data_IF_151631272730
#
_entry.id   IF_151631272730
#
_cell.length_a   1.000
_cell.length_b   1.000
_cell.length_c   1.000
_cell.angle_alpha   90.00
_cell.angle_beta   90.00
_cell.angle_gamma   90.00
#
_symmetry.space_group_name_H-M   'P 1'
#
loop_
_entity.id
_entity.type
_entity.pdbx_description
1 polymer ?
#
# COMPACT_ATOMS: atom_id res chain seq x y z
N UNK A 1 12.08 28.90 -7.90
CA UNK A 1 13.21 27.65 -8.30
C UNK A 1 12.91 26.23 -7.97
N UNK A 2 13.35 26.39 -6.94
CA UNK A 2 13.64 25.89 -5.98
C UNK A 2 12.78 24.55 -5.96
N UNK A 3 11.25 24.91 -5.08
CA UNK A 3 10.31 24.21 -5.23
C UNK A 3 9.92 23.12 -6.23
N UNK A 4 9.64 23.94 -7.72
CA UNK A 4 9.71 22.96 -9.26
C UNK A 4 10.59 21.95 -8.92
N UNK A 5 11.83 21.79 -8.59
CA UNK A 5 12.78 21.50 -8.10
C UNK A 5 12.88 19.74 -7.79
N UNK A 6 12.22 20.56 -6.19
CA UNK A 6 12.02 19.42 -5.62
C UNK A 6 10.16 18.76 -6.09
N UNK A 7 9.32 19.77 -6.70
CA UNK A 7 8.33 18.37 -6.97
C UNK A 7 8.63 17.08 -8.11
N UNK A 8 9.31 18.01 -9.49
CA UNK A 8 10.03 17.13 -10.43
C UNK A 8 10.86 15.76 -9.51
N UNK A 9 11.68 16.58 -8.59
CA UNK A 9 12.09 15.14 -7.74
C UNK A 9 11.16 14.14 -7.36
N UNK A 10 10.38 14.59 -6.90
CA UNK A 10 9.52 13.82 -6.26
C UNK A 10 8.60 13.38 -7.26
N UNK A 11 8.07 13.85 -8.42
CA UNK A 11 7.49 12.99 -9.35
C UNK A 11 8.00 11.58 -9.90
N UNK A 12 9.07 12.39 -9.90
CA UNK A 12 10.12 11.31 -10.97
C UNK A 12 10.58 9.90 -9.94
N UNK A 13 10.75 10.51 -8.58
CA UNK A 13 10.95 9.59 -8.02
C UNK A 13 9.70 8.34 -7.73
N UNK A 14 8.57 8.80 -7.28
CA UNK A 14 7.49 7.93 -7.59
C UNK A 14 7.25 7.18 -8.67
N UNK A 15 7.63 7.70 -10.04
CA UNK A 15 7.26 7.26 -10.83
C UNK A 15 8.59 5.82 -11.24
N UNK A 16 9.44 6.36 -10.59
CA UNK A 16 10.46 4.91 -10.64
C UNK A 16 10.18 4.17 -9.62
N UNK A 17 9.75 4.61 -7.97
CA UNK A 17 9.55 3.64 -7.37
C UNK A 17 8.44 2.70 -7.29
N UNK A 18 6.96 3.42 -8.61
CA UNK A 18 6.17 2.11 -9.35
C UNK A 18 7.20 1.17 -9.89
N UNK A 19 7.88 2.15 -10.55
CA UNK A 19 8.76 0.79 -11.22
C UNK A 19 9.59 -0.28 -11.06
N UNK A 20 10.16 0.19 -10.19
CA UNK A 20 11.22 -0.50 -9.23
C UNK A 20 10.45 -1.59 -8.35
N UNK A 21 8.82 -1.60 -8.02
CA UNK A 21 8.15 -2.43 -7.04
C UNK A 21 7.64 -3.32 -8.18
N UNK A 22 7.15 -2.84 -9.72
CA UNK A 22 6.63 -3.96 -10.41
C UNK A 22 7.53 -5.29 -10.93
N UNK A 23 9.12 -4.35 -11.22
CA UNK A 23 10.42 -5.57 -11.70
C UNK A 23 10.53 -6.55 -10.48
N UNK A 24 10.17 -5.66 -9.39
CA UNK A 24 10.66 -6.56 -8.43
C UNK A 24 9.78 -7.41 -8.01
N UNK A 25 8.26 -7.07 -7.72
CA UNK A 25 6.90 -8.27 -7.70
C UNK A 25 7.16 -9.06 -8.55
N UNK A 26 7.09 -9.16 -9.59
CA UNK A 26 6.97 -9.84 -10.88
C UNK A 26 8.23 -10.87 -10.65
N UNK A 27 9.22 -10.18 -10.06
CA UNK A 27 10.36 -11.34 -9.91
C UNK A 27 10.21 -12.14 -8.71
N UNK A 28 9.76 -11.70 -7.64
CA UNK A 28 9.58 -12.70 -6.49
C UNK A 28 8.26 -13.49 -6.35
N UNK A 29 7.23 -13.26 -7.13
CA UNK A 29 6.27 -14.33 -7.53
C UNK A 29 6.58 -15.08 -8.42
N UNK A 30 7.24 -15.24 -9.10
CA UNK A 30 7.60 -16.49 -9.85
C UNK A 30 8.84 -17.44 -8.76
N UNK A 31 9.38 -16.72 -7.70
CA UNK A 31 10.06 -17.62 -7.23
C UNK A 31 9.37 -18.79 -6.05
N UNK A 32 8.11 -17.57 -5.51
CA UNK A 32 6.80 -17.44 -4.34
C UNK A 32 6.04 -18.89 -4.82
N UNK A 33 6.14 -18.74 -6.03
CA UNK A 33 4.19 -19.64 -6.69
C UNK A 33 4.75 -21.25 -6.11
N UNK A 34 5.23 -21.65 -5.56
CA UNK A 34 5.98 -22.71 -5.10
C UNK A 34 4.49 -23.73 -3.40
N UNK A 35 4.08 -22.26 -2.99
CA UNK A 35 3.62 -22.75 -1.76
C UNK A 35 2.56 -22.00 -1.72
N UNK A 36 1.11 -22.37 -1.67
CA UNK A 36 0.00 -21.39 -1.36
C UNK A 36 -0.02 -19.58 -0.08
N UNK A 37 0.45 -20.73 0.80
CA UNK A 37 0.67 -19.22 1.74
C UNK A 37 1.75 -18.57 1.90
N UNK A 38 2.86 -19.00 1.69
CA UNK A 38 3.94 -18.35 0.73
C UNK A 38 3.85 -17.44 -0.54
N UNK A 39 2.30 -17.72 -1.45
CA UNK A 39 2.49 -16.56 -2.46
C UNK A 39 1.92 -15.94 -1.84
N UNK A 40 0.69 -15.97 -0.91
CA UNK A 40 0.07 -14.94 -0.43
C UNK A 40 0.53 -13.88 0.18
N UNK A 41 1.41 -14.28 1.19
CA UNK A 41 2.71 -13.70 1.87
C UNK A 41 3.30 -12.46 0.68
N UNK A 42 3.44 -13.04 0.45
CA UNK A 42 4.62 -12.67 -1.53
C UNK A 42 3.64 -11.61 -1.78
N UNK A 43 2.40 -11.92 -2.29
CA UNK A 43 1.76 -10.83 -3.13
C UNK A 43 1.22 -9.86 -1.97
N UNK A 44 0.91 -9.89 -0.57
CA UNK A 44 0.14 -9.13 0.42
C UNK A 44 1.67 -8.06 0.99
N UNK A 45 3.09 -8.35 0.58
CA UNK A 45 4.09 -7.64 1.08
C UNK A 45 4.57 -6.98 -0.51
N UNK A 46 4.21 -7.98 -1.96
CA UNK A 46 4.22 -7.04 -3.10
C UNK A 46 3.57 -5.68 -3.11
N UNK A 47 2.32 -5.86 -2.89
CA UNK A 47 1.52 -5.20 -2.88
C UNK A 47 1.72 -3.27 -1.73
N UNK A 48 2.31 -3.67 -0.59
CA UNK A 48 3.21 -2.79 0.05
C UNK A 48 4.24 -2.43 -0.05
N UNK A 49 5.23 -2.85 -1.00
CA UNK A 49 6.74 -2.78 -1.60
C UNK A 49 7.08 -1.49 -1.80
N UNK A 50 6.14 -0.34 -2.41
CA UNK A 50 6.54 1.02 -1.83
C UNK A 50 6.16 1.96 -0.98
N UNK A 51 5.48 1.35 -0.12
CA UNK A 51 4.99 2.32 1.80
C UNK A 51 5.89 1.25 2.35
N UNK A 52 5.91 0.28 2.20
CA UNK A 52 7.39 -0.20 3.02
C UNK A 52 8.85 0.58 2.41
N UNK A 53 9.27 0.74 1.20
CA UNK A 53 10.39 1.44 0.50
C UNK A 53 10.30 2.73 1.31
N UNK A 54 9.33 3.35 1.30
CA UNK A 54 9.14 4.44 1.84
C UNK A 54 9.08 4.87 3.39
N UNK A 55 8.80 4.03 4.10
CA UNK A 55 8.52 3.88 5.50
C UNK A 55 10.28 3.76 6.01
N UNK A 56 10.68 2.48 5.21
CA UNK A 56 12.48 2.43 5.44
C UNK A 56 12.97 3.64 5.05
N UNK A 57 12.72 4.03 3.88
CA UNK A 57 13.49 5.59 3.39
C UNK A 57 13.65 6.34 4.66
N UNK A 58 12.59 6.50 5.17
CA UNK A 58 12.00 7.87 6.03
C UNK A 58 12.85 7.03 7.09
N UNK A 59 12.98 5.95 7.59
CA UNK A 59 13.87 5.58 8.88
C UNK A 59 15.45 5.87 8.30
N UNK A 60 15.59 5.35 7.62
CA UNK A 60 17.11 5.36 7.05
C UNK A 60 17.94 7.19 6.66
N UNK A 61 16.78 8.33 6.43
CA UNK A 61 17.16 9.18 6.18
C UNK A 61 16.77 9.95 7.48
N UNK A 62 17.46 9.29 8.87
CA UNK A 62 16.99 9.81 9.61
C UNK A 62 15.21 10.72 10.33
N UNK A 63 14.27 10.41 9.02
CA UNK A 63 13.50 11.06 9.58
C UNK A 63 12.35 10.24 9.89
N UNK A 64 12.16 9.52 10.82
CA UNK A 64 11.21 8.02 11.68
C UNK A 64 9.43 8.83 11.55
N UNK A 65 9.55 10.29 12.39
CA UNK A 65 8.80 10.69 12.38
C UNK A 65 7.66 10.91 10.92
N UNK A 66 7.97 10.30 9.66
CA UNK A 66 7.15 10.52 8.53
C UNK A 66 6.44 9.30 8.54
N UNK A 67 7.16 8.00 8.85
CA UNK A 67 6.49 6.98 9.10
C UNK A 67 4.86 6.91 9.28
N UNK A 68 5.05 6.84 10.23
CA UNK A 68 3.14 6.92 10.90
C UNK A 68 2.51 7.82 9.54
N UNK A 69 2.62 8.89 9.52
CA UNK A 69 2.66 9.61 7.99
C UNK A 69 1.52 8.91 6.53
N UNK A 70 2.87 8.51 6.32
CA UNK A 70 2.96 7.57 5.53
C UNK A 70 1.93 6.73 5.75
N UNK A 71 1.83 5.70 6.73
CA UNK A 71 0.88 4.48 6.43
C UNK A 71 -0.48 5.05 6.82
N UNK A 72 -0.57 5.79 7.68
CA UNK A 72 -1.64 6.63 8.40
C UNK A 72 -2.37 6.80 6.76
N UNK A 73 -1.72 7.53 5.94
CA UNK A 73 -2.12 8.55 4.85
C UNK A 73 -2.29 7.75 3.85
N UNK A 74 -2.21 6.79 3.29
CA UNK A 74 -1.91 5.72 2.47
C UNK A 74 -3.44 5.22 3.03
N UNK A 75 -3.23 4.14 3.92
CA UNK A 75 -3.85 3.66 4.65
C UNK A 75 -5.74 4.71 4.85
N UNK A 76 -5.71 5.61 4.68
CA UNK A 76 -6.66 6.58 4.72
C UNK A 76 -7.38 6.49 3.54
N UNK A 77 -6.08 7.08 2.72
CA UNK A 77 -6.27 7.16 1.17
C UNK A 77 -6.90 5.91 0.11
N UNK A 78 -6.73 4.46 0.46
CA UNK A 78 -7.37 3.14 0.22
C UNK A 78 -8.30 3.21 0.19
N UNK A 79 -8.63 3.60 1.66
CA UNK A 79 -10.26 3.41 2.10
C UNK A 79 -11.13 4.64 1.55
N UNK A 80 -10.49 6.10 1.64
CA UNK A 80 -11.71 7.17 0.64
C UNK A 80 -11.71 6.60 -1.06
N UNK A 81 -10.50 6.92 -1.18
CA UNK A 81 -10.22 7.45 -2.51
C UNK A 81 -10.23 6.03 -3.50
N UNK A 82 -9.67 4.62 -2.52
CA UNK A 82 -10.05 3.25 -3.92
C UNK A 82 -11.72 2.74 -3.53
N UNK A 83 -12.07 2.90 -2.45
CA UNK A 83 -13.55 2.39 -2.28
C UNK A 83 -14.66 3.18 -3.11
N UNK A 84 -14.66 4.44 -2.45
CA UNK A 84 -14.85 5.98 -3.29
C UNK A 84 -14.89 5.87 -5.17
N UNK A 85 -14.26 5.81 -5.13
CA UNK A 85 -13.71 5.47 -6.35
C UNK A 85 -14.44 4.73 -6.98
N UNK A 86 -14.08 3.41 -6.78
CA UNK A 86 -14.63 1.81 -7.07
C UNK A 86 -16.34 1.96 -6.79
N UNK A 87 -17.17 2.39 -5.96
CA UNK A 87 -18.19 2.47 -5.94
C UNK A 87 -19.41 3.40 -6.85
N UNK A 88 -18.31 4.40 -6.85
CA UNK A 88 -19.34 5.63 -8.28
C UNK A 88 -19.24 4.71 -9.40
N UNK A 89 -18.11 4.42 -9.44
CA UNK A 89 -18.00 3.54 -11.05
C UNK A 89 -18.79 1.72 -11.46
N UNK A 90 -18.74 1.06 -9.84
CA UNK A 90 -19.70 -0.26 -9.58
C UNK A 90 -20.78 0.28 -9.77
N UNK A 91 -21.49 1.36 -9.82
CA UNK A 91 -23.21 1.87 -9.35
C UNK A 91 -23.48 1.54 -7.45
N UNK A 92 -22.99 -0.38 -7.74
CA UNK A 92 -23.29 -0.67 -6.01
C UNK A 92 -21.91 -2.10 -6.34
N UNK A 93 -20.86 -1.83 -5.90
CA UNK A 93 -20.51 -2.36 -5.23
C UNK A 93 -20.72 -3.13 -3.91
N UNK A 94 -20.54 -4.45 -4.22
CA UNK A 94 -21.20 -5.68 -3.18
C UNK A 94 -19.65 -6.13 -2.37
N UNK A 95 -19.98 -5.95 -1.14
CA UNK A 95 -19.17 -6.72 0.11
C UNK A 95 -19.71 -8.12 -0.10
N UNK A 96 -18.95 -8.81 -0.22
CA UNK A 96 -18.68 -10.25 0.02
C UNK A 96 -19.02 -10.74 1.36
N UNK A 97 -19.54 -11.92 1.58
CA UNK A 97 -19.86 -12.22 3.10
C UNK A 97 -18.45 -12.15 3.96
N UNK A 98 -17.65 -13.05 3.20
CA UNK A 98 -16.25 -13.60 3.41
C UNK A 98 -15.64 -12.01 3.72
N UNK A 99 -15.76 -11.17 3.26
CA UNK A 99 -14.87 -9.64 3.53
C UNK A 99 -15.49 -9.47 4.67
N UNK A 100 -16.74 -8.93 4.73
CA UNK A 100 -17.31 -8.90 6.16
C UNK A 100 -17.15 -9.38 7.55
N UNK A 101 -17.00 -11.11 7.20
CA UNK A 101 -16.77 -11.82 8.49
C UNK A 101 -15.52 -12.02 8.79
N UNK A 102 -14.45 -11.99 7.51
CA UNK A 102 -13.24 -12.29 8.27
C UNK A 102 -11.90 -11.06 7.76
N UNK A 103 -11.89 -10.29 6.76
CA UNK A 103 -11.23 -9.17 6.70
C UNK A 103 -11.12 -8.12 7.52
N UNK A 104 -12.67 -7.79 7.29
CA UNK A 104 -13.06 -6.39 8.14
C UNK A 104 -12.54 -6.62 10.22
N UNK A 105 -12.83 -7.76 10.47
CA UNK A 105 -12.18 -7.95 11.78
C UNK A 105 -11.18 -7.55 12.24
N UNK A 106 -10.27 -8.66 11.21
CA UNK A 106 -8.32 -8.27 10.95
C UNK A 106 -8.01 -6.87 10.64
N UNK A 107 -8.89 -6.02 9.81
CA UNK A 107 -8.42 -4.63 9.58
C UNK A 107 -9.27 -4.43 11.01
N UNK A 108 -10.43 -4.36 11.37
CA UNK A 108 -10.07 -3.37 12.90
C UNK A 108 -9.50 -4.09 14.02
N UNK A 109 -8.78 -5.24 14.45
CA UNK A 109 -8.06 -5.63 14.91
C UNK A 109 -6.50 -4.90 14.55
N UNK A 110 -6.18 -4.47 13.87
CA UNK A 110 -4.81 -4.40 13.36
C UNK A 110 -5.26 -2.95 13.18
N UNK A 111 -5.95 -1.93 13.45
CA UNK A 111 -6.39 -0.68 13.41
C UNK A 111 -5.88 -0.42 15.64
N UNK A 112 -7.08 -1.24 15.88
CA UNK A 112 -6.66 -1.55 17.18
C UNK A 112 -5.27 -1.84 18.09
N UNK A 113 -4.45 -2.37 17.31
CA UNK A 113 -3.09 -2.77 17.95
C UNK A 113 -2.28 -1.43 17.30
N UNK A 114 -2.55 -1.00 16.18
CA UNK A 114 -1.46 0.40 16.36
C UNK A 114 -2.33 1.54 17.19
N UNK A 115 -3.56 1.94 17.40
CA UNK A 115 -3.97 2.49 17.98
C UNK A 115 -3.35 2.12 19.74
N UNK A 116 -2.93 1.09 20.17
CA UNK A 116 -2.79 0.96 21.64
C UNK A 116 -1.06 0.79 21.63
N UNK A 117 -0.71 0.67 20.67
CA UNK A 117 0.96 0.34 20.58
C UNK A 117 1.51 2.41 20.31
N UNK A 118 0.39 3.53 19.76
CA UNK A 118 0.91 5.06 19.48
C UNK A 118 0.25 5.28 20.77
N UNK A 119 -0.06 5.07 21.63
CA UNK A 119 -0.96 5.41 22.73
C UNK A 119 -0.05 5.93 23.60
N UNK A 120 1.45 5.60 23.62
CA UNK A 120 2.33 6.45 24.89
C UNK A 120 3.29 7.51 23.84
N UNK A 121 3.02 7.61 22.86
CA UNK A 121 3.63 8.80 22.06
C UNK A 121 4.68 8.07 21.60
N UNK A 122 5.30 7.06 21.22
CA UNK A 122 6.57 6.15 20.52
C UNK A 122 6.14 4.65 20.26
N UNK A 123 6.19 4.67 19.12
CA UNK A 123 6.41 2.65 18.57
C UNK A 123 7.64 2.01 18.62
N UNK A 124 7.95 1.29 19.51
CA UNK A 124 8.83 0.87 19.98
C UNK A 124 9.48 -0.67 19.06
N UNK A 125 10.78 -1.04 19.48
CA UNK A 125 10.57 -2.51 18.84
C UNK A 125 9.84 -3.50 18.93
N UNK A 126 9.65 -3.50 20.13
CA UNK A 126 8.57 -4.95 21.20
C UNK A 126 7.49 -4.40 20.40
N UNK A 127 6.86 -3.38 19.94
CA UNK A 127 5.61 -2.88 19.64
C UNK A 127 5.42 -3.72 17.80
N UNK A 128 6.82 -3.23 17.31
CA UNK A 128 6.71 -3.60 16.15
C UNK A 128 6.84 -5.18 15.81
N UNK A 129 8.04 -5.71 16.54
CA UNK A 129 8.07 -7.11 16.54
C UNK A 129 6.11 -7.80 16.81
N UNK A 130 5.54 -7.39 18.04
CA UNK A 130 4.06 -7.72 17.85
C UNK A 130 3.23 -7.45 16.61
N UNK A 131 3.32 -6.24 15.79
CA UNK A 131 2.54 -6.03 14.52
C UNK A 131 3.23 -7.06 13.82
N UNK A 132 4.19 -7.43 13.19
CA UNK A 132 4.60 -8.12 12.60
C UNK A 132 4.19 -9.73 12.87
N UNK A 133 4.27 -9.87 13.89
CA UNK A 133 3.81 -11.76 14.42
C UNK A 133 2.64 -11.61 13.90
N UNK A 134 1.52 -10.28 14.78
CA UNK A 134 0.23 -9.80 14.25
C UNK A 134 -0.26 -10.40 12.69
N UNK A 135 0.83 -9.87 11.86
CA UNK A 135 0.53 -9.41 10.56
C UNK A 135 1.12 -11.13 9.85
N UNK A 136 1.85 -11.67 10.15
CA UNK A 136 2.39 -13.68 10.53
C UNK A 136 0.71 -14.51 10.48
N UNK A 137 0.06 -14.21 11.61
CA UNK A 137 -0.78 -14.56 12.31
C UNK A 137 -2.30 -14.43 11.27
N UNK A 138 -2.24 -13.03 10.78
CA UNK A 138 -3.40 -12.91 9.78
C UNK A 138 -3.10 -13.62 8.63
N UNK A 139 -1.58 -13.47 7.83
CA UNK A 139 -1.50 -14.57 6.61
C UNK A 139 -1.88 -16.07 6.98
N UNK A 140 -1.48 -16.60 7.91
CA UNK A 140 -1.73 -17.68 8.48
C UNK A 140 -3.20 -18.23 8.54
N UNK A 141 -4.04 -17.04 8.96
CA UNK A 141 -5.15 -17.27 9.20
C UNK A 141 -6.40 -17.29 7.82
N UNK A 142 -5.95 -16.61 7.02
CA UNK A 142 -6.65 -16.41 5.55
C UNK A 142 -6.08 -17.73 4.57
N UNK A 143 -4.55 -17.93 4.90
CA UNK A 143 -4.50 -19.27 4.38
C UNK A 143 -5.44 -20.58 4.48
N UNK A 144 -5.53 -20.88 6.13
CA UNK A 144 -6.25 -21.73 6.54
C UNK A 144 -7.49 -21.57 5.79
N UNK A 145 -7.83 -20.62 6.09
CA UNK A 145 -9.67 -20.32 5.51
C UNK A 145 -9.93 -20.48 3.82
N UNK A 146 -8.91 -20.99 3.22
CA UNK A 146 -8.70 -21.51 1.96
C UNK A 146 -9.01 -19.93 0.86
N UNK A 147 -8.67 -19.12 1.54
CA UNK A 147 -9.29 -17.81 0.67
C UNK A 147 -7.68 -17.16 -0.30
N UNK A 148 -6.26 -18.00 -0.04
CA UNK A 148 -5.27 -18.26 -0.98
C UNK A 148 -5.87 -19.02 -2.06
N UNK A 149 -6.32 -20.12 -2.63
CA UNK A 149 -6.75 -20.27 -3.80
C UNK A 149 -7.41 -19.72 -4.61
N UNK A 150 -8.36 -18.80 -4.09
CA UNK A 150 -9.24 -18.12 -5.23
C UNK A 150 -8.47 -16.91 -5.74
N UNK A 151 -7.56 -16.24 -5.43
CA UNK A 151 -6.71 -15.35 -6.05
C UNK A 151 -5.64 -16.07 -6.65
N UNK A 152 -4.93 -16.10 -7.76
CA UNK A 152 -3.96 -15.97 -8.25
C UNK A 152 -2.92 -14.81 -8.51
N UNK A 153 -1.68 -14.76 -8.44
CA UNK A 153 -0.47 -13.59 -7.96
C UNK A 153 -1.03 -12.66 -9.04
N UNK A 154 -1.75 -13.25 -10.23
CA UNK A 154 -2.21 -12.52 -11.55
C UNK A 154 -3.53 -11.53 -11.19
N UNK A 155 -4.14 -11.88 -10.19
CA UNK A 155 -5.42 -11.34 -9.21
C UNK A 155 -5.05 -10.11 -8.91
N UNK A 156 -4.20 -10.33 -7.91
CA UNK A 156 -4.00 -9.44 -6.97
C UNK A 156 -2.85 -8.49 -7.05
N UNK A 157 -1.34 -8.96 -7.76
CA UNK A 157 -0.59 -8.13 -8.31
C UNK A 157 -0.75 -7.78 -9.74
N UNK A 158 -1.23 -8.41 -10.32
CA UNK A 158 -1.64 -7.12 -11.62
C UNK A 158 -2.71 -6.40 -11.91
N UNK A 159 -3.79 -6.41 -11.36
CA UNK A 159 -4.65 -5.71 -11.83
C UNK A 159 -3.99 -3.68 -11.03
N UNK A 160 -3.75 -3.59 -10.12
CA UNK A 160 -3.65 -2.53 -9.34
C UNK A 160 -1.98 -1.79 -9.84
N UNK A 161 -1.35 -2.41 -9.44
CA UNK A 161 0.29 -2.22 -9.32
C UNK A 161 1.08 -2.23 -10.96
N UNK A 162 0.71 -3.80 -11.61
CA UNK A 162 1.15 -4.17 -12.37
C UNK A 162 -0.03 -3.70 -13.43
N UNK A 163 -1.04 -2.99 -13.64
CA UNK A 163 -1.86 -2.38 -14.78
C UNK A 163 -1.50 -0.75 -14.86
N UNK A 164 -1.11 -0.11 -13.62
CA UNK A 164 -0.61 1.27 -13.50
C UNK A 164 0.75 1.16 -14.31
N UNK A 165 1.87 0.16 -13.77
CA UNK A 165 2.85 0.01 -14.23
C UNK A 165 3.21 -0.36 -15.61
N UNK A 166 2.47 -1.00 -15.84
CA UNK A 166 2.49 -1.39 -17.57
C UNK A 166 1.80 0.07 -18.04
N UNK A 167 0.96 0.40 -17.59
CA UNK A 167 0.36 2.01 -18.26
C UNK A 167 1.47 2.63 -18.61
N UNK A 168 2.16 2.86 -17.49
CA UNK A 168 3.48 3.74 -17.23
C UNK A 168 5.10 3.24 -17.79
N UNK A 169 5.18 2.33 -17.65
CA UNK A 169 6.20 1.25 -18.50
C UNK A 169 5.76 0.71 -19.82
N UNK A 170 4.70 1.36 -20.54
CA UNK A 170 4.17 1.27 -21.73
C UNK A 170 4.81 2.62 -22.02
N UNK A 171 4.47 3.45 -22.20
CA UNK A 171 4.72 5.04 -21.79
C UNK A 171 6.03 4.88 -22.15
N UNK A 172 7.05 4.81 -21.20
CA UNK A 172 7.87 4.77 -20.92
C UNK A 172 9.82 3.45 -21.44
N UNK A 173 8.14 2.70 -21.94
CA UNK A 173 8.96 1.55 -22.38
C UNK A 173 9.01 1.44 -23.95
N UNK A 174 7.66 2.01 -24.45
CA UNK A 174 7.79 1.94 -25.82
C UNK A 174 9.01 2.59 -26.80
N UNK A 175 10.01 3.54 -25.62
CA UNK A 175 11.22 3.81 -26.32
C UNK A 175 12.46 3.08 -25.59
N UNK A 176 12.28 1.83 -24.26
CA UNK A 176 13.43 1.51 -23.74
C UNK A 176 13.28 -0.01 -23.73
N UNK A 177 12.30 -0.56 -25.13
CA UNK A 177 12.67 -2.16 -25.12
C UNK A 177 11.07 -3.25 -24.97
N UNK A 178 10.78 -3.69 -26.21
CA UNK A 178 10.15 -5.03 -26.40
C UNK A 178 10.83 -6.17 -25.80
N UNK A 179 10.04 -5.97 -24.15
CA UNK A 179 10.85 -7.20 -23.05
C UNK A 179 10.12 -7.63 -22.33
N UNK A 180 8.52 -6.99 -21.94
CA UNK A 180 7.50 -7.27 -20.73
C UNK A 180 6.50 -8.35 -20.73
N UNK A 181 7.30 -9.16 -22.26
CA UNK A 181 6.56 -10.81 -21.51
C UNK A 181 7.05 -11.22 -20.40
N UNK A 182 5.88 -11.27 -19.83
CA UNK A 182 6.03 -12.22 -18.18
C UNK A 182 6.42 -13.69 -18.34
N UNK A 183 7.04 -13.84 -19.37
CA UNK A 183 7.31 -15.20 -19.82
C UNK A 183 9.12 -14.93 -20.14
N UNK A 184 10.08 -14.26 -18.78
CA UNK A 184 11.61 -14.25 -19.38
C UNK A 184 11.97 -15.89 -19.07
N UNK A 185 12.50 -16.53 -20.06
CA UNK A 185 12.14 -17.84 -20.02
C UNK A 185 13.72 -18.16 -19.39
N UNK A 186 14.33 -17.37 -18.84
CA UNK A 186 15.95 -17.56 -18.31
C UNK A 186 15.88 -16.68 -16.87
N UNK A 187 15.64 -18.13 -16.08
CA UNK A 187 15.90 -17.61 -14.26
C UNK A 187 16.69 -16.57 -14.18
N UNK A 188 17.97 -16.49 -15.10
CA UNK A 188 19.00 -15.30 -14.62
C UNK A 188 18.25 -13.98 -14.63
N UNK A 189 17.86 -13.75 -15.58
CA UNK A 189 17.17 -12.27 -16.53
C UNK A 189 16.36 -12.10 -15.39
N UNK A 190 15.51 -12.92 -15.05
CA UNK A 190 14.51 -12.95 -13.99
C UNK A 190 14.83 -11.96 -12.72
N UNK A 191 15.42 -13.01 -12.24
CA UNK A 191 16.38 -12.25 -11.35
C UNK A 191 17.70 -11.16 -10.68
N UNK A 192 18.13 -10.54 -12.02
CA UNK A 192 18.64 -9.55 -12.70
C UNK A 192 17.52 -8.65 -12.34
N UNK A 193 16.62 -8.43 -12.97
CA UNK A 193 15.30 -7.44 -13.21
C UNK A 193 14.60 -7.26 -11.62
N UNK A 194 14.69 -8.40 -10.88
CA UNK A 194 14.27 -8.81 -8.98
C UNK A 194 15.05 -7.58 -8.58
N UNK A 195 16.59 -7.57 -8.80
CA UNK A 195 17.92 -7.06 -7.81
C UNK A 195 17.46 -5.27 -8.60
N UNK A 196 17.53 -5.53 -9.93
CA UNK A 196 17.63 -3.84 -10.32
C UNK A 196 16.24 -3.03 -9.84
N UNK A 197 14.81 -3.99 -9.49
CA UNK A 197 13.62 -3.65 -9.44
C UNK A 197 13.96 -3.35 -7.68
N UNK A 198 14.77 -3.99 -6.58
CA UNK A 198 14.79 -3.51 -5.46
C UNK A 198 15.59 -2.15 -5.29
N UNK A 199 16.62 -2.49 -6.26
CA UNK A 199 17.95 -1.14 -6.50
C UNK A 199 16.89 0.41 -6.26
N UNK A 200 16.33 -0.08 -7.77
CA UNK A 200 15.76 1.41 -7.65
C UNK A 200 14.42 1.62 -6.90
N UNK A 201 13.68 0.55 -6.38
CA UNK A 201 12.62 0.79 -5.19
C UNK A 201 13.19 1.77 -3.90
N UNK A 202 14.55 1.18 -3.71
CA UNK A 202 14.97 1.50 -2.37
C UNK A 202 15.82 2.89 -3.02
N UNK A 203 16.35 2.97 -3.41
CA UNK A 203 16.93 4.93 -4.53
C UNK A 203 15.42 5.73 -4.52
N UNK A 204 14.46 5.28 -4.97
CA UNK A 204 13.40 6.26 -5.43
C UNK A 204 12.95 6.51 -4.10
N UNK A 205 12.43 5.74 -3.72
CA UNK A 205 12.21 5.82 -1.60
C UNK A 205 12.38 6.80 -1.23
N UNK A 206 14.44 6.86 -1.24
CA UNK A 206 15.10 7.90 -0.54
C UNK A 206 14.82 9.21 -1.04
N UNK A 207 14.88 9.10 -2.28
CA UNK A 207 14.63 10.25 -3.02
C UNK A 207 13.09 11.19 -3.05
N UNK A 208 12.28 10.39 -2.89
CA UNK A 208 11.36 10.75 -2.65
C UNK A 208 10.42 10.98 -1.23
N UNK A 209 11.20 10.72 -0.56
CA UNK A 209 11.69 11.15 1.20
C UNK A 209 12.11 12.45 1.19
N UNK A 210 13.15 12.34 0.97
CA UNK A 210 14.12 14.12 0.47
C UNK A 210 13.17 15.41 -0.19
N UNK A 211 12.60 14.56 -1.27
CA UNK A 211 12.19 15.70 -2.13
C UNK A 211 10.96 16.31 -1.55
N UNK A 212 10.56 15.21 -0.71
CA UNK A 212 9.19 15.89 0.12
C UNK A 212 9.16 16.34 1.29
N UNK A 213 10.48 16.49 1.78
CA UNK A 213 11.08 17.22 3.02
C UNK A 213 11.62 18.19 2.22
N UNK A 214 12.10 18.44 1.25
CA UNK A 214 12.54 19.68 0.43
C UNK A 214 11.28 20.45 0.15
N UNK A 215 10.44 20.32 -0.75
CA UNK A 215 9.64 20.40 -1.11
C UNK A 215 8.47 21.50 0.05
N UNK A 216 8.29 20.38 1.69
CA UNK A 216 7.51 20.79 2.60
C UNK A 216 8.21 22.50 3.05
N UNK A 217 10.11 22.08 2.59
CA UNK A 217 10.24 23.42 3.44
C UNK A 217 10.22 24.64 2.34
N UNK A 218 10.36 24.45 1.41
CA UNK A 218 10.02 25.46 0.26
C UNK A 218 8.99 26.05 0.33
N UNK A 219 7.99 24.90 0.70
CA UNK A 219 6.24 25.65 0.66
C UNK A 219 6.05 26.28 2.26
N UNK A 220 6.96 26.19 3.25
CA UNK A 220 6.89 26.53 4.90
C UNK A 220 5.82 25.30 5.28
N UNK A 221 5.42 24.84 4.98
CA UNK A 221 4.67 23.40 5.18
C UNK A 221 5.12 22.23 6.09
N UNK A 222 4.75 21.77 6.88
CA UNK A 222 5.25 20.49 7.88
C UNK A 222 5.31 19.36 6.62
N UNK A 223 6.14 18.73 6.71
CA UNK A 223 6.77 17.55 6.12
C UNK A 223 5.89 16.03 6.34
N UNK A 224 5.23 16.18 7.44
CA UNK A 224 4.01 15.28 8.41
C UNK A 224 2.82 15.49 7.52
N UNK A 225 2.64 16.45 7.25
CA UNK A 225 1.13 16.94 6.55
C UNK A 225 1.27 16.68 5.08
N UNK A 226 2.36 16.90 4.38
CA UNK A 226 2.35 16.44 2.97
C UNK A 226 2.72 15.11 2.66
N UNK A 227 3.44 13.98 3.86
CA UNK A 227 3.51 12.66 3.84
C UNK A 227 2.03 12.08 3.84
N UNK A 228 1.27 12.84 4.87
CA UNK A 228 -0.30 12.50 5.19
C UNK A 228 -0.78 12.40 3.74
N UNK A 229 -0.76 13.53 3.12
CA UNK A 229 -1.55 13.69 1.95
C UNK A 229 -1.59 13.84 0.71
N UNK A 230 -0.20 14.45 0.27
CA UNK A 230 0.24 14.02 -1.35
C UNK A 230 0.67 12.81 -1.30
N UNK A 231 1.60 12.27 -0.54
CA UNK A 231 2.49 10.83 -0.72
C UNK A 231 1.90 10.07 -0.63
N UNK A 232 0.74 10.22 0.44
CA UNK A 232 -0.35 9.46 0.16
C UNK A 232 -2.06 8.76 -0.66
N UNK A 233 -2.28 10.39 -1.21
CA UNK A 233 -2.55 10.17 -2.82
C UNK A 233 -2.20 10.12 -3.52
N UNK A 234 -0.95 10.20 -4.11
CA UNK A 234 0.01 9.43 -5.16
C UNK A 234 0.03 8.25 -4.85
N UNK A 235 0.69 7.46 -3.70
CA UNK A 235 0.46 6.43 -3.88
C UNK A 235 -1.05 5.35 -3.42
N UNK A 236 -1.95 5.73 -3.45
CA UNK A 236 -3.29 5.32 -3.80
C UNK A 236 -3.83 5.37 -5.54
N UNK A 237 -2.72 6.10 -6.30
CA UNK A 237 -3.18 6.09 -7.82
C UNK A 237 -3.11 4.71 -8.29
N UNK A 238 -2.18 4.22 -8.53
CA UNK A 238 -2.15 2.65 -8.25
C UNK A 238 -3.34 1.95 -8.44
N UNK A 239 -3.91 2.18 -7.15
CA UNK A 239 -4.93 0.94 -6.61
C UNK A 239 -5.97 1.39 -6.68
N UNK A 240 -6.24 3.00 -7.25
CA UNK A 240 -7.68 3.53 -7.97
C UNK A 240 -7.68 2.51 -9.06
N UNK A 241 -6.35 2.89 -10.15
CA UNK A 241 -6.65 2.28 -11.84
C UNK A 241 -6.64 0.71 -11.62
N UNK A 242 -5.94 0.32 -10.38
CA UNK A 242 -6.08 -0.92 -10.74
C UNK A 242 -7.74 -1.71 -10.24
N UNK A 243 -8.22 -1.45 -9.26
CA UNK A 243 -9.46 -1.29 -9.02
C UNK A 243 -10.96 -0.86 -10.56
N UNK A 244 -10.34 0.27 -10.70
CA UNK A 244 -11.06 0.51 -11.40
C UNK A 244 -11.17 -0.71 -12.88
N UNK A 245 -10.09 -1.43 -13.44
CA UNK A 245 -9.67 -2.16 -13.94
C UNK A 245 -10.29 -3.67 -13.69
N UNK A 246 -10.53 -3.86 -12.24
CA UNK A 246 -11.02 -4.98 -11.81
C UNK A 246 -12.95 -4.95 -12.27
N UNK A 247 -13.30 -3.87 -11.54
CA UNK A 247 -14.44 -3.26 -11.34
C UNK A 247 -15.38 -3.46 -13.07
N UNK A 248 -14.06 -3.03 -14.09
CA UNK A 248 -14.85 -3.31 -15.64
C UNK A 248 -14.81 -4.39 -16.21
N UNK A 249 -13.87 -5.60 -15.31
CA UNK A 249 -14.20 -7.14 -15.38
C UNK A 249 -15.50 -7.61 -14.55
N UNK A 250 -16.12 -6.74 -13.58
CA UNK A 250 -17.08 -7.37 -12.83
C UNK A 250 -16.82 -8.32 -11.40
N UNK A 251 -15.60 -8.19 -11.28
CA UNK A 251 -15.02 -8.88 -9.92
C UNK A 251 -14.57 -7.89 -8.93
N UNK A 252 -15.80 -7.36 -8.38
CA UNK A 252 -16.36 -6.65 -7.36
C UNK A 252 -15.34 -7.15 -6.30
N UNK A 253 -15.49 -8.43 -5.98
CA UNK A 253 -15.55 -9.33 -4.77
C UNK A 253 -13.63 -9.04 -4.01
N UNK A 254 -13.01 -8.69 -5.69
CA UNK A 254 -11.46 -8.60 -5.11
C UNK A 254 -10.98 -7.11 -4.81
N UNK A 255 -11.78 -6.35 -5.23
CA UNK A 255 -11.55 -4.84 -4.89
C UNK A 255 -11.83 -4.84 -3.22
N UNK A 256 -12.70 -5.25 -2.64
CA UNK A 256 -13.09 -4.97 -1.59
C UNK A 256 -11.95 -5.71 -0.73
N UNK A 257 -12.00 -7.03 -1.04
CA UNK A 257 -10.81 -7.70 -0.35
C UNK A 257 -8.95 -7.05 -0.45
N UNK A 258 -8.86 -6.37 -1.64
CA UNK A 258 -7.56 -5.83 -1.73
C UNK A 258 -7.48 -4.66 -0.27
N UNK A 259 -8.27 -3.99 -0.32
CA UNK A 259 -8.98 -2.40 0.35
C UNK A 259 -8.64 -3.30 1.68
N UNK A 260 -9.50 -4.06 2.47
CA UNK A 260 -9.32 -4.65 3.67
C UNK A 260 -7.73 -5.34 3.95
N UNK A 261 -7.60 -6.19 3.38
CA UNK A 261 -5.98 -6.76 3.66
C UNK A 261 -4.99 -5.81 3.16
N UNK A 262 -4.90 -5.22 2.18
CA UNK A 262 -4.28 -4.15 1.85
C UNK A 262 -3.71 -3.53 3.20
N UNK A 263 -4.56 -2.31 3.40
CA UNK A 263 -4.47 -1.51 4.69
C UNK A 263 -4.11 -2.26 6.35
N UNK A 264 -4.87 -3.47 5.82
CA UNK A 264 -3.72 -4.20 7.28
C UNK A 264 -2.50 -4.76 7.27
N UNK A 265 -2.19 -4.83 5.82
CA UNK A 265 -0.87 -4.85 5.53
C UNK A 265 0.23 -3.49 5.89
N UNK A 266 -0.24 -2.84 5.85
CA UNK A 266 -0.02 -1.82 5.59
C UNK A 266 0.46 -0.95 6.99
N UNK A 267 -0.60 -1.42 7.76
CA UNK A 267 -0.62 -0.97 9.44
C UNK A 267 0.21 -2.27 10.23
N UNK A 268 0.19 -3.36 10.33
CA UNK A 268 0.29 -4.49 10.60
C UNK A 268 1.97 -4.77 10.41
N UNK A 269 2.50 -4.57 8.72
CA UNK A 269 3.77 -4.96 8.31
C UNK A 269 4.38 -3.64 8.29
N UNK A 270 4.25 -2.87 7.49
CA UNK A 270 4.69 -1.63 7.16
C UNK A 270 5.49 -0.88 8.58
N UNK A 271 4.23 -0.57 9.28
CA UNK A 271 4.78 0.06 10.34
C UNK A 271 5.90 -0.76 11.13
N UNK A 272 5.11 -1.65 11.06
CA UNK A 272 6.05 -3.19 12.67
C UNK A 272 7.17 -3.26 11.88
N UNK A 273 7.74 -3.26 10.67
CA UNK A 273 8.79 -3.50 10.24
C UNK A 273 9.86 -2.33 10.28
N UNK A 274 9.01 -0.83 10.27
CA UNK A 274 9.52 0.07 10.22
C UNK A 274 10.36 0.63 11.76
N UNK A 275 9.50 0.18 12.96
CA UNK A 275 9.72 0.48 14.44
C UNK A 275 10.71 -1.30 14.97
N UNK A 276 10.98 -1.40 14.00
CA UNK A 276 12.23 -2.68 14.08
C UNK A 276 13.69 -1.94 13.67
N UNK A 277 13.56 -1.25 12.70
CA UNK A 277 14.68 -0.62 13.08
C UNK A 277 15.17 0.96 13.21
N UNK A 278 13.94 1.46 13.77
CA UNK A 278 14.42 2.91 14.52
C UNK A 278 12.76 2.78 15.32
N UNK A 279 12.82 3.53 16.83
CA UNK A 279 11.69 3.87 17.46
C UNK A 279 11.06 4.95 16.41
N UNK A 280 9.51 5.25 16.87
CA UNK A 280 8.89 5.49 15.77
C UNK A 280 8.18 6.70 16.46
N UNK A 281 8.60 7.97 16.34
CA UNK A 281 7.85 8.90 17.23
C UNK A 281 6.41 9.01 16.64
N UNK A 282 5.41 8.85 17.90
CA UNK A 282 3.62 9.63 17.45
C UNK A 282 4.29 10.93 17.38
N UNK A 283 4.38 11.77 16.19
CA UNK A 283 4.05 13.43 16.37
C UNK A 283 2.56 14.08 16.59
N UNK A 284 2.70 15.12 17.30
CA UNK A 284 1.65 15.72 17.98
C UNK A 284 0.30 15.84 16.82
N UNK A 285 0.67 15.93 15.42
CA UNK A 285 -0.78 16.08 14.70
C UNK A 285 -1.46 14.80 14.11
N UNK A 286 0.16 13.41 14.19
CA UNK A 286 -0.65 11.88 13.85
C UNK A 286 -1.19 11.56 15.17
N UNK A 287 -0.90 11.64 16.09
CA UNK A 287 -1.57 11.58 17.47
C UNK A 287 -3.13 11.98 17.27
N UNK A 288 -3.62 13.82 16.77
CA UNK A 288 -4.24 14.21 17.49
C UNK A 288 -5.47 14.24 16.04
N UNK A 289 -4.74 13.88 14.88
CA UNK A 289 -5.43 13.82 13.81
C UNK A 289 -5.59 12.80 13.02
N UNK A 290 -4.45 12.55 12.61
CA UNK A 290 -4.16 11.20 11.99
C UNK A 290 -4.65 9.25 12.19
N UNK A 291 -4.54 9.46 13.45
CA UNK A 291 -5.27 7.99 14.22
C UNK A 291 -6.81 8.13 14.41
N UNK A 292 -7.16 9.14 14.51
CA UNK A 292 -8.43 9.36 15.32
C UNK A 292 -9.39 9.27 13.60
N UNK A 293 -8.84 9.46 12.32
CA UNK A 293 -9.53 9.76 11.26
C UNK A 293 -9.01 8.86 10.78
N UNK A 294 -8.01 7.61 10.67
CA UNK A 294 -7.56 6.20 10.42
C UNK A 294 -8.65 5.46 11.41
N UNK A 295 -8.70 5.86 12.25
CA UNK A 295 -10.12 4.97 12.84
C UNK A 295 -11.37 5.37 12.71
N UNK A 296 -11.94 6.48 12.12
CA UNK A 296 -13.21 6.52 11.94
C UNK A 296 -12.98 6.18 9.97
N UNK A 297 -12.05 5.87 9.41
CA UNK A 297 -12.31 5.41 8.24
C UNK A 297 -12.53 3.84 8.15
N UNK A 298 -11.63 3.26 9.05
CA UNK A 298 -11.93 1.77 9.55
C UNK A 298 -13.09 1.34 9.96
N UNK A 299 -13.78 2.25 10.86
CA UNK A 299 -14.99 1.99 11.30
C UNK A 299 -15.77 2.55 10.69
N UNK A 300 -15.69 3.31 9.89
CA UNK A 300 -16.70 3.68 8.13
C UNK A 300 -16.88 2.26 7.79
N UNK A 301 -15.86 1.89 6.89
CA UNK A 301 -15.53 0.86 5.62
C UNK A 301 -15.69 -0.62 6.53
N UNK A 302 -15.63 -0.70 8.03
CA UNK A 302 -16.17 -1.57 8.58
C UNK A 302 -17.53 -2.15 8.80
N UNK A 303 -18.41 -1.14 9.29
CA UNK A 303 -19.45 -0.71 8.98
C UNK A 303 -20.79 -1.06 8.00
N UNK A 304 -20.06 -0.25 6.78
CA UNK A 304 -20.23 -0.52 5.58
C UNK A 304 -20.14 -2.12 5.09
N UNK A 305 -19.18 -2.84 5.60
CA UNK A 305 -19.17 -4.27 5.24
C UNK A 305 -20.46 -5.10 5.56
N UNK A 306 -20.99 -4.58 6.88
CA UNK A 306 -22.12 -4.88 7.46
C UNK A 306 -23.80 -5.04 6.39
N UNK A 307 -23.61 -3.75 5.80
CA UNK A 307 -24.48 -3.32 5.01
C UNK A 307 -24.32 -4.28 3.41
N UNK A 308 -23.26 -4.76 3.20
CA UNK A 308 -22.88 -5.84 1.88
C UNK A 308 -23.13 -5.36 0.72
N UNK A 309 -23.12 -4.11 0.72
CA UNK A 309 -22.88 -3.20 -0.55
C UNK A 309 -22.78 -1.53 -0.20
N UNK A 310 -21.87 -1.12 -1.35
CA UNK A 310 -21.68 0.10 -1.31
C UNK A 310 -22.63 1.10 -2.48
N UNK A 311 -23.41 1.83 -2.12
CA UNK A 311 -24.06 2.38 -3.41
C UNK A 311 -23.10 3.24 -3.94
N UNK A 312 -23.44 3.46 -5.35
CA UNK A 312 -23.01 4.79 -5.76
C UNK A 312 -23.08 6.21 -5.24
N UNK A 313 -24.42 6.54 -4.49
CA UNK A 313 -24.19 7.88 -3.76
C UNK A 313 -23.44 7.66 -2.31
N UNK A 314 -23.28 6.40 -1.92
CA UNK A 314 -22.21 6.03 -0.62
C UNK A 314 -20.76 6.50 -1.07
N UNK A 315 -20.38 5.55 -2.55
CA UNK A 315 -19.47 5.91 -3.03
C UNK A 315 -18.59 7.71 -3.29
N UNK A 316 -19.72 8.32 -3.52
CA UNK A 316 -19.35 9.95 -3.45
C UNK A 316 -19.21 10.73 -2.09
N UNK A 317 -19.68 9.78 -0.96
CA UNK A 317 -19.25 10.45 0.39
C UNK A 317 -18.01 9.94 0.67
N UNK A 318 -17.35 9.01 0.06
CA UNK A 318 -16.19 8.14 0.70
C UNK A 318 -14.70 9.31 -0.27
N UNK A 319 -15.49 10.28 -1.41
CA UNK A 319 -14.90 11.18 -2.17
C UNK A 319 -14.87 12.44 -1.97
#
# INVERSE_FOLDING_TARGET
MELFIWLLIFAVSLAALLIGAVWFSAAASRFLNKAAAAGFAAIAVGAALPELALALAAVLSGRPELVLPIVLGSSVANIFLVVGASAAAAKNLPIVRECAEAEAPLLAGSAAILWFSAADGIVFFEEGLLMVVAFLVCVVFLAARGRINRFTPRDIVAPGFLAAGRGLVEIVGARFGRGFDGHAKNTARALLRGMAGAVLLALAAIFAVEALAGAATAMAISPVLLAFSVLAATAALPEIWGSLKIIAKKRYELVMGNVFSGTAVNVLLVTGVAAMFSPLPVGASAAAVGLPFFAAAVALLTVSGFSRKISSGQGWLYL
#
